data_IF_327697179706
#
_entry.id   IF_327697179706
#
_cell.length_a   1.000
_cell.length_b   1.000
_cell.length_c   1.000
_cell.angle_alpha   90.00
_cell.angle_beta   90.00
_cell.angle_gamma   90.00
#
_symmetry.space_group_name_H-M   'P 1'
#
loop_
_entity.id
_entity.type
_entity.pdbx_description
1 polymer ?
#
# COMPACT_ATOMS: atom_id res chain seq x y z
N UNK A 1 -13.89 3.68 -7.47
CA UNK A 1 -14.18 5.04 -7.15
C UNK A 1 -13.61 5.93 -5.57
N UNK A 2 -13.10 6.62 -5.80
CA UNK A 2 -12.24 7.37 -4.64
C UNK A 2 -13.86 7.36 -3.66
N UNK A 3 -13.73 7.23 -2.69
CA UNK A 3 -14.39 7.30 -0.88
C UNK A 3 -14.13 8.24 -0.30
N UNK A 4 -15.09 9.17 -0.17
CA UNK A 4 -14.48 10.73 -0.03
C UNK A 4 -14.33 10.68 1.85
N UNK A 5 -15.44 9.74 1.76
CA UNK A 5 -15.59 9.49 3.97
C UNK A 5 -16.09 7.78 4.26
N UNK A 6 -14.41 7.07 4.48
CA UNK A 6 -14.89 5.86 4.81
C UNK A 6 -15.55 5.11 5.62
N UNK A 7 -15.29 5.95 7.23
CA UNK A 7 -16.08 6.17 7.91
C UNK A 7 -17.90 5.77 7.76
N UNK A 8 -18.43 6.01 6.80
CA UNK A 8 -19.73 5.93 5.94
C UNK A 8 -19.98 4.30 5.25
N UNK A 9 -18.59 3.64 5.24
CA UNK A 9 -19.03 2.54 4.44
C UNK A 9 -18.14 1.26 4.60
N UNK A 10 -17.28 1.50 6.10
CA UNK A 10 -16.74 0.51 6.96
C UNK A 10 -16.45 1.10 8.74
N UNK A 11 -16.82 0.20 9.31
CA UNK A 11 -16.48 0.19 10.77
C UNK A 11 -15.06 -0.35 11.10
N UNK A 12 -14.08 -0.47 10.06
CA UNK A 12 -12.50 -0.53 10.43
C UNK A 12 -12.40 0.97 10.55
N UNK A 13 -11.73 1.42 11.62
CA UNK A 13 -11.03 2.81 11.42
C UNK A 13 -9.65 2.78 10.70
N UNK A 14 -9.71 4.15 10.12
CA UNK A 14 -9.21 3.93 9.12
C UNK A 14 -8.12 5.95 9.10
N UNK A 15 -8.77 6.85 9.88
CA UNK A 15 -8.49 7.79 10.33
C UNK A 15 -8.38 7.46 12.45
N UNK A 16 -6.82 6.81 12.70
CA UNK A 16 -6.60 7.03 13.99
C UNK A 16 -6.29 8.07 14.65
N UNK A 17 -6.73 7.93 15.35
CA UNK A 17 -6.77 9.60 16.83
C UNK A 17 -5.11 9.31 17.29
N UNK A 18 -5.09 7.92 17.59
CA UNK A 18 -3.68 7.51 18.43
C UNK A 18 -2.36 8.60 17.88
N UNK A 19 -1.67 9.14 18.59
CA UNK A 19 -0.52 9.58 17.98
C UNK A 19 0.27 8.97 17.16
N UNK A 20 0.67 9.53 16.08
CA UNK A 20 1.93 8.98 14.86
C UNK A 20 3.15 8.54 15.57
N UNK A 21 3.42 7.39 15.49
CA UNK A 21 3.24 6.52 14.73
C UNK A 21 2.41 4.88 14.66
N UNK A 22 1.63 5.32 15.72
CA UNK A 22 0.87 4.37 16.19
C UNK A 22 0.00 3.16 15.54
N UNK A 23 0.22 2.06 15.67
CA UNK A 23 -0.39 1.10 14.30
C UNK A 23 -1.83 0.66 14.49
N UNK A 24 -2.77 0.08 13.36
CA UNK A 24 -3.72 0.53 13.39
C UNK A 24 -4.75 -0.56 12.89
N UNK A 25 -4.00 -1.40 11.54
CA UNK A 25 -4.68 -2.47 11.45
C UNK A 25 -4.12 -3.21 10.08
N UNK A 26 -3.57 -4.30 10.11
CA UNK A 26 -3.17 -5.63 9.25
C UNK A 26 -3.46 -4.60 7.92
N UNK A 27 -2.83 -4.91 6.71
CA UNK A 27 -3.00 -5.20 5.40
C UNK A 27 -2.43 -6.69 5.02
N UNK A 28 -3.33 -7.28 3.72
CA UNK A 28 -2.94 -8.24 3.41
C UNK A 28 -2.30 -8.07 2.06
N UNK A 29 -0.87 -8.36 2.18
CA UNK A 29 -0.27 -8.05 0.49
C UNK A 29 -0.05 -9.57 -0.39
N UNK A 30 -0.90 -8.62 -1.79
CA UNK A 30 -0.75 -9.83 -3.05
C UNK A 30 0.60 -10.55 -3.09
N UNK A 31 0.59 -11.27 -3.85
CA UNK A 31 1.63 -12.03 -4.53
C UNK A 31 1.66 -11.14 -5.81
N UNK A 32 3.05 -10.63 -6.47
CA UNK A 32 3.22 -9.94 -7.26
C UNK A 32 5.01 -10.54 -7.65
N UNK A 33 4.50 -11.28 -8.85
CA UNK A 33 6.02 -11.29 -9.24
C UNK A 33 7.27 -10.04 -9.15
N UNK A 34 6.84 -8.94 -9.85
CA UNK A 34 7.70 -7.66 -9.82
C UNK A 34 8.60 -7.18 -8.50
N UNK A 35 7.46 -7.43 -7.75
CA UNK A 35 8.27 -7.43 -6.08
C UNK A 35 8.49 -8.41 -5.18
N UNK A 36 8.53 -9.40 -6.04
CA UNK A 36 8.83 -10.66 -4.60
C UNK A 36 10.07 -10.50 -4.33
N UNK A 37 11.18 -10.53 -5.16
CA UNK A 37 12.61 -10.02 -4.63
C UNK A 37 12.45 -8.97 -3.59
N UNK A 38 12.10 -7.75 -3.90
CA UNK A 38 12.37 -6.82 -3.17
C UNK A 38 11.57 -6.92 -1.89
N UNK A 39 10.22 -7.43 -1.56
CA UNK A 39 9.67 -8.11 -0.22
C UNK A 39 10.33 -8.81 0.62
N UNK A 40 10.87 -10.06 -0.14
CA UNK A 40 11.70 -11.22 0.62
C UNK A 40 12.93 -10.45 1.15
N UNK A 41 13.11 -9.59 0.49
CA UNK A 41 14.69 -9.12 1.00
C UNK A 41 14.44 -7.70 1.63
N UNK A 42 12.99 -7.29 2.36
CA UNK A 42 12.95 -6.72 3.44
C UNK A 42 12.01 -7.72 4.49
N UNK A 43 11.57 -8.40 4.50
CA UNK A 43 11.19 -9.60 5.19
C UNK A 43 9.68 -9.48 5.38
N UNK A 44 9.17 -8.70 4.24
CA UNK A 44 7.76 -8.15 4.00
C UNK A 44 6.91 -9.82 3.62
N UNK A 45 5.81 -10.25 4.72
CA UNK A 45 5.40 -11.62 4.70
C UNK A 45 3.63 -10.93 3.85
N UNK A 46 2.85 -11.98 3.88
CA UNK A 46 1.92 -11.47 3.30
C UNK A 46 0.92 -10.82 4.52
N UNK A 47 0.92 -10.96 5.51
CA UNK A 47 0.36 -9.82 6.36
C UNK A 47 1.65 -8.51 6.66
N UNK A 48 0.98 -7.32 7.07
CA UNK A 48 1.91 -6.23 7.52
C UNK A 48 1.52 -5.49 8.08
N UNK A 49 1.39 -4.91 9.56
CA UNK A 49 1.07 -4.34 9.96
C UNK A 49 1.08 -2.89 9.98
N UNK A 50 0.22 -1.93 9.80
CA UNK A 50 0.13 -0.33 9.68
C UNK A 50 -0.03 0.60 10.40
N UNK A 51 0.04 1.99 10.02
CA UNK A 51 -0.24 2.55 10.68
C UNK A 51 -1.60 3.26 9.59
N UNK A 52 -2.54 4.13 10.19
CA UNK A 52 -3.96 4.74 9.39
C UNK A 52 -3.92 6.19 9.93
N UNK A 53 -3.92 7.17 8.86
CA UNK A 53 -4.51 8.62 9.40
C UNK A 53 -5.34 9.18 8.23
N UNK A 54 -6.06 8.37 7.49
CA UNK A 54 -6.80 8.67 6.11
C UNK A 54 -8.21 8.38 6.60
N UNK A 55 -9.51 9.45 6.16
CA UNK A 55 -11.08 9.01 6.09
C UNK A 55 -11.10 9.01 4.55
N UNK A 56 -10.37 9.42 4.14
CA UNK A 56 -10.29 8.99 2.34
C UNK A 56 -9.98 7.62 1.44
N UNK A 57 -10.29 6.99 0.58
CA UNK A 57 -9.49 6.30 -0.04
C UNK A 57 -10.56 5.20 -0.87
N UNK A 58 -9.77 3.99 -1.55
CA UNK A 58 -10.79 3.23 -2.34
C UNK A 58 -11.25 1.77 -1.86
N UNK A 59 -12.51 2.19 -1.68
CA UNK A 59 -13.41 1.45 -0.59
C UNK A 59 -13.33 -0.32 -1.53
N UNK A 60 -13.32 -0.21 -2.62
CA UNK A 60 -13.41 -1.50 -2.82
C UNK A 60 -12.41 -1.60 -4.54
N UNK A 61 -11.51 -2.75 -4.57
CA UNK A 61 -11.09 -2.66 -5.88
C UNK A 61 -11.55 -3.17 -7.39
N UNK A 62 -13.29 -3.75 -7.28
CA UNK A 62 -13.65 -3.93 -8.60
C UNK A 62 -13.94 -2.70 -9.34
N UNK A 63 -14.03 -1.62 -8.76
CA UNK A 63 -14.35 -0.42 -9.82
C UNK A 63 -12.94 0.54 -9.77
N UNK A 64 -11.47 -0.23 -10.00
CA UNK A 64 -9.68 0.24 -10.15
C UNK A 64 -9.72 -0.26 -11.81
N UNK A 65 -9.15 0.95 -12.47
CA UNK A 65 -9.13 0.95 -13.78
C UNK A 65 -8.39 -0.07 -14.02
N UNK A 66 -7.95 -1.33 -14.96
CA UNK A 66 -7.44 -2.19 -15.26
C UNK A 66 -5.67 -1.99 -15.34
N UNK A 67 -5.36 -0.62 -15.40
CA UNK A 67 -3.96 0.10 -14.68
C UNK A 67 -3.95 0.02 -13.78
N UNK A 68 -4.73 -0.06 -12.99
CA UNK A 68 -3.97 -0.37 -11.42
C UNK A 68 -4.12 -1.39 -10.96
N UNK A 69 -2.99 -2.31 -10.49
CA UNK A 69 -3.24 -3.16 -9.91
C UNK A 69 -2.98 -3.23 -8.66
N UNK A 70 -4.15 -4.00 -7.87
CA UNK A 70 -4.08 -3.99 -6.44
C UNK A 70 -2.92 -4.59 -5.27
N UNK A 71 -2.45 -4.46 -4.82
CA UNK A 71 -1.09 -4.56 -4.14
C UNK A 71 -1.39 -5.35 -2.22
N UNK A 72 -2.31 -4.65 -1.67
CA UNK A 72 -2.43 -4.53 -0.54
C UNK A 72 -4.20 -3.99 -0.17
N UNK A 73 -4.59 -4.62 0.66
CA UNK A 73 -5.89 -4.38 0.98
C UNK A 73 -6.31 -4.38 2.51
N UNK A 74 -7.32 -3.75 3.11
CA UNK A 74 -7.07 -4.10 4.78
C UNK A 74 -8.28 -5.43 4.83
N UNK A 75 -8.55 -5.68 6.08
CA UNK A 75 -9.46 -6.94 6.55
C UNK A 75 -10.98 -6.35 5.76
N UNK A 76 -11.51 -5.19 5.38
CA UNK A 76 -12.81 -4.47 4.92
C UNK A 76 -13.04 -4.31 3.30
N UNK A 77 -11.63 -4.57 3.02
CA UNK A 77 -11.32 -4.37 1.57
C UNK A 77 -10.83 -3.01 1.08
N UNK A 78 -10.65 -1.96 1.64
CA UNK A 78 -10.54 -0.91 1.56
C UNK A 78 -8.43 -0.92 0.45
N UNK A 79 -8.70 -0.72 -0.56
CA UNK A 79 -7.25 -0.81 -0.88
C UNK A 79 -6.09 -0.09 -0.56
N UNK A 80 -5.10 -0.46 -0.20
CA UNK A 80 -3.81 -0.08 1.20
C UNK A 80 -2.56 0.28 0.32
N UNK A 81 -2.31 -0.48 -1.03
CA UNK A 81 -1.59 -0.23 -1.97
C UNK A 81 -2.05 -0.86 -3.15
N UNK A 82 -1.39 -0.24 -4.41
CA UNK A 82 -1.56 -0.66 -6.03
C UNK A 82 0.01 -0.16 -6.81
N UNK A 83 -0.39 -0.70 -7.79
CA UNK A 83 0.77 -0.20 -8.66
C UNK A 83 0.17 0.12 -9.58
N UNK A 84 0.83 1.25 -10.77
CA UNK A 84 0.02 1.72 -11.68
C UNK A 84 1.33 1.07 -13.00
N UNK A 85 0.19 0.82 -13.68
CA UNK A 85 1.02 0.79 -15.21
C UNK A 85 0.66 1.70 -16.61
N UNK A 86 1.53 2.20 -17.15
CA UNK A 86 1.23 2.14 -18.25
C UNK A 86 0.50 1.49 -19.05
N UNK A 87 -0.01 1.81 -20.40
CA UNK A 87 -0.78 1.29 -21.31
C UNK A 87 0.30 0.65 -22.17
N UNK A 88 -0.19 -0.61 -22.48
CA UNK A 88 1.22 -1.98 -22.85
C UNK A 88 3.07 -1.36 -22.55
N UNK A 89 2.48 -1.45 -21.33
CA UNK A 89 4.12 -1.48 -19.97
C UNK A 89 3.84 -2.65 -19.51
N UNK A 90 5.08 -3.30 -19.59
CA UNK A 90 4.84 -4.15 -18.68
C UNK A 90 5.66 -4.33 -17.09
N UNK A 91 6.28 -2.81 -16.92
CA UNK A 91 6.70 -2.19 -16.32
C UNK A 91 5.90 -1.39 -15.65
N UNK A 92 5.93 -1.50 -13.88
CA UNK A 92 5.00 -0.41 -13.23
C UNK A 92 5.50 0.89 -13.11
N UNK A 93 5.02 1.93 -13.48
CA UNK A 93 5.88 3.32 -13.35
C UNK A 93 5.24 4.06 -12.17
N UNK A 94 4.60 4.05 -10.95
CA UNK A 94 3.79 4.15 -9.89
C UNK A 94 3.91 2.79 -8.97
N UNK A 95 4.16 3.24 -7.40
CA UNK A 95 3.72 2.30 -6.62
C UNK A 95 3.17 3.63 -5.49
N UNK A 96 1.89 3.13 -4.99
CA UNK A 96 1.29 4.08 -4.14
C UNK A 96 0.75 3.20 -2.82
N UNK A 97 0.78 3.82 -1.54
CA UNK A 97 0.80 3.01 -0.41
C UNK A 97 -0.50 4.18 0.37
N UNK A 98 -1.19 3.67 1.16
CA UNK A 98 -2.05 4.14 1.93
C UNK A 98 -1.89 4.55 3.20
N UNK A 99 -0.87 4.09 3.88
CA UNK A 99 -0.68 4.32 5.05
C UNK A 99 0.90 5.50 4.96
N UNK A 100 1.26 5.42 5.88
CA UNK A 100 2.50 6.23 5.98
C UNK A 100 4.19 5.43 6.68
N UNK A 101 4.65 4.79 5.51
CA UNK A 101 5.86 4.10 5.92
C UNK A 101 7.03 5.21 6.24
N UNK A 102 6.99 6.01 5.89
CA UNK A 102 7.81 7.24 6.51
C UNK A 102 7.69 7.27 8.43
N UNK A 103 6.52 6.82 8.66
CA UNK A 103 6.77 7.15 10.09
C UNK A 103 6.86 5.61 10.86
N UNK A 104 6.81 4.64 10.45
CA UNK A 104 7.12 3.50 10.95
C UNK A 104 8.71 2.70 10.58
N UNK A 105 9.53 3.34 9.83
CA UNK A 105 10.79 2.37 8.82
C UNK A 105 11.53 2.77 10.23
N UNK A 106 12.07 3.47 10.90
CA UNK A 106 12.47 2.95 12.21
C UNK A 106 12.19 1.94 13.44
N UNK A 107 11.03 2.09 13.58
CA UNK A 107 10.73 0.73 14.70
C UNK A 107 10.55 -0.22 13.80
N UNK A 108 9.92 -0.19 12.33
CA UNK A 108 9.84 -1.47 11.62
C UNK A 108 10.53 -1.58 10.01
N UNK A 109 11.95 -2.07 10.14
CA UNK A 109 12.57 -1.47 8.58
C UNK A 109 12.07 -2.54 7.49
N UNK A 110 11.00 -3.18 7.87
CA UNK A 110 9.83 -3.87 7.16
C UNK A 110 9.09 -3.07 5.95
N UNK A 111 8.92 -1.74 6.53
CA UNK A 111 8.34 -0.57 5.87
C UNK A 111 9.38 -0.02 5.15
N UNK A 112 10.54 -0.23 5.33
CA UNK A 112 11.58 0.10 3.81
C UNK A 112 11.10 0.01 1.91
N UNK A 113 10.61 -1.08 2.08
CA UNK A 113 10.05 -1.44 1.09
C UNK A 113 9.26 -0.55 0.27
N UNK A 114 8.88 0.16 0.09
CA UNK A 114 8.27 1.02 -1.13
C UNK A 114 9.78 2.66 -1.52
N UNK A 115 9.79 2.53 -0.44
CA UNK A 115 11.06 3.54 -0.50
C UNK A 115 12.36 3.35 -1.65
N UNK A 116 12.72 1.59 -1.10
CA UNK A 116 13.50 0.69 -1.91
C UNK A 116 13.04 0.46 -3.40
N UNK A 117 11.81 0.12 -3.41
CA UNK A 117 10.93 0.14 -4.85
C UNK A 117 11.69 1.37 -5.74
N UNK A 118 11.40 2.57 -4.94
CA UNK A 118 11.28 4.23 -5.50
C UNK A 118 12.87 4.35 -6.33
N UNK A 119 13.74 3.46 -5.59
CA UNK A 119 15.20 3.87 -5.54
C UNK A 119 15.76 3.05 -6.95
N UNK A 120 15.12 1.65 -6.92
CA UNK A 120 15.30 0.91 -7.65
C UNK A 120 14.69 1.06 -8.97
N UNK A 121 13.56 1.50 -9.01
CA UNK A 121 13.22 2.42 -10.36
C UNK A 121 13.33 3.56 -10.97
N UNK A 122 14.19 4.62 -10.15
CA UNK A 122 14.84 5.44 -10.53
C UNK A 122 16.30 5.42 -10.90
N UNK A 123 16.69 4.26 -10.91
CA UNK A 123 18.10 3.43 -11.34
C UNK A 123 17.81 2.96 -12.23
N UNK A 124 16.81 2.36 -13.04
CA UNK A 124 16.50 1.32 -13.96
C UNK A 124 16.41 2.53 -15.24
N UNK A 125 15.78 3.43 -14.74
CA UNK A 125 15.37 4.41 -16.16
C UNK A 125 16.61 5.70 -16.22
N UNK A 126 17.84 5.31 -15.95
CA UNK A 126 18.98 5.95 -16.62
C UNK A 126 19.42 4.77 -17.78
#
# INVERSE_FOLDING_TARGET
>A
MLCQHLPDVTELTHNSDQPPPALAHPVRLYANPTLRELLQACGVGEVLEVNSYHHQGIANRQQLPTALQVLAEAPDGVVEAFLWYPEGSATPRALAVQWHPELLFEDDSRHLWPFRWLVEAARAEG
#
